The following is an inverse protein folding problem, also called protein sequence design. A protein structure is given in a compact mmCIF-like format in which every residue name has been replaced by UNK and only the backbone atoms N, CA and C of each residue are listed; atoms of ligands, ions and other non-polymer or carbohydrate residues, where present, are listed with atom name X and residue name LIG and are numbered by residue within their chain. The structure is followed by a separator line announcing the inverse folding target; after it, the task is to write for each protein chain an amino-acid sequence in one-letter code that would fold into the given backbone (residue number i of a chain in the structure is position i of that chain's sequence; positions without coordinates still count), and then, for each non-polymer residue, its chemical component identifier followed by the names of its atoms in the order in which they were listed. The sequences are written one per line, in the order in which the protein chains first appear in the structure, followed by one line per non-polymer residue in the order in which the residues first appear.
data_IF_802733929237
#
_entry.id   IF_802733929237
#
_cell.length_a   1.000
_cell.length_b   1.000
_cell.length_c   1.000
_cell.angle_alpha   90.00
_cell.angle_beta   90.00
_cell.angle_gamma   90.00
#
_symmetry.space_group_name_H-M   'P 1'
#
loop_
_entity.id
_entity.type
_entity.pdbx_description
1 polymer ?
#
# COMPACT_ATOMS: atom_id res chain seq x y z
N UNK A 1 -13.29 2.66 14.20
CA UNK A 1 -13.08 1.66 13.46
C UNK A 1 -12.72 2.34 11.98
N UNK A 2 -11.26 2.11 11.56
CA UNK A 2 -10.79 2.33 10.34
C UNK A 2 -10.46 1.41 9.80
N UNK A 3 -11.10 1.64 7.65
CA UNK A 3 -10.98 0.38 7.15
C UNK A 3 -9.28 1.06 6.24
N UNK A 4 -8.47 0.23 6.19
CA UNK A 4 -7.15 0.19 5.66
C UNK A 4 -7.43 -0.51 3.79
N UNK A 5 -6.92 0.37 2.88
CA UNK A 5 -7.13 0.12 1.93
C UNK A 5 -5.90 -0.37 1.05
N UNK A 6 -5.52 -1.47 0.68
CA UNK A 6 -4.07 -1.56 0.27
C UNK A 6 -4.02 -1.53 -1.58
N UNK A 7 -3.40 -1.17 -2.15
CA UNK A 7 -3.75 -0.83 -3.75
C UNK A 7 -1.97 -2.06 -4.11
N UNK A 8 -2.39 -2.56 -4.83
CA UNK A 8 -1.19 -3.64 -5.26
C UNK A 8 -0.99 -4.73 -4.73
N UNK A 9 -1.89 -5.14 -3.49
CA UNK A 9 -1.45 -6.33 -2.71
C UNK A 9 -0.76 -7.66 -3.13
N UNK A 10 0.19 -8.27 -3.22
CA UNK A 10 1.15 -9.56 -3.25
C UNK A 10 0.97 -10.15 -1.95
N UNK A 11 1.12 -11.33 -2.58
CA UNK A 11 1.68 -12.58 -1.53
C UNK A 11 2.50 -12.20 -0.38
N UNK A 12 3.41 -11.64 -0.29
CA UNK A 12 4.39 -11.03 0.39
C UNK A 12 4.14 -9.99 1.69
N UNK A 13 3.68 -8.96 0.76
CA UNK A 13 3.63 -7.60 1.95
C UNK A 13 2.26 -7.67 1.93
N UNK A 14 1.12 -8.09 0.71
CA UNK A 14 0.16 -7.26 1.09
C UNK A 14 -1.32 -8.36 2.09
N UNK A 15 -0.13 -9.72 2.54
CA UNK A 15 -0.89 -10.53 3.65
C UNK A 15 0.11 -10.02 4.88
N UNK A 16 1.14 -10.17 5.12
CA UNK A 16 1.67 -9.43 6.58
C UNK A 16 0.95 -8.03 6.60
N UNK A 17 0.68 -7.10 5.79
CA UNK A 17 -0.39 -5.68 6.22
C UNK A 17 -1.53 -6.51 6.69
N UNK A 18 -2.64 -7.28 5.86
CA UNK A 18 -3.49 -8.07 6.14
C UNK A 18 -3.30 -7.97 7.59
N UNK A 19 -2.94 -9.17 7.83
CA UNK A 19 -2.40 -9.70 8.96
C UNK A 19 -2.63 -8.66 10.14
N UNK A 20 -1.56 -7.77 9.96
CA UNK A 20 -1.20 -6.67 11.38
C UNK A 20 -2.77 -5.62 11.55
N UNK A 21 -3.00 -5.29 10.69
CA UNK A 21 -4.68 -4.38 10.19
C UNK A 21 -5.53 -5.41 11.16
N UNK A 22 -5.90 -6.22 10.38
CA UNK A 22 -6.51 -7.26 11.20
C UNK A 22 -6.33 -7.55 12.55
N UNK A 23 -5.18 -7.42 13.40
CA UNK A 23 -4.89 -7.91 14.64
C UNK A 23 -5.34 -6.47 14.82
N UNK A 24 -5.00 -5.53 14.92
CA UNK A 24 -4.88 -4.25 15.41
C UNK A 24 -7.24 -3.85 15.40
N UNK A 25 -7.75 -4.83 15.01
CA UNK A 25 -9.46 -4.68 14.59
C UNK A 25 -9.63 -3.25 13.88
N UNK A 26 -9.27 -3.43 12.33
CA UNK A 26 -9.18 -2.72 11.16
C UNK A 26 -9.87 -3.65 9.96
N UNK A 27 -10.96 -2.91 9.15
CA UNK A 27 -10.98 -3.69 8.33
C UNK A 27 -10.14 -3.80 7.15
N UNK A 28 -9.87 -4.52 6.47
CA UNK A 28 -8.89 -4.74 5.58
C UNK A 28 -10.08 -4.53 3.86
N UNK A 29 -9.85 -4.12 3.52
CA UNK A 29 -9.74 -3.73 2.01
C UNK A 29 -8.47 -3.97 0.64
N UNK A 30 -8.52 -4.82 -0.05
CA UNK A 30 -7.42 -5.82 -0.85
C UNK A 30 -7.64 -5.09 -2.34
N UNK A 31 -7.08 -4.28 -2.82
CA UNK A 31 -7.81 -3.60 -3.92
C UNK A 31 -6.41 -4.38 -5.38
N UNK A 32 -7.19 -4.88 -6.73
CA UNK A 32 -6.32 -5.23 -7.61
C UNK A 32 -7.18 -5.31 -8.78
N UNK A 33 -6.42 -5.16 -10.02
CA UNK A 33 -7.30 -5.45 -11.34
C UNK A 33 -7.47 -6.76 -11.76
N UNK A 34 -7.01 -7.84 -10.86
CA UNK A 34 -7.36 -9.12 -11.57
C UNK A 34 -8.20 -9.98 -10.34
N UNK A 35 -9.22 -10.06 -10.43
CA UNK A 35 -10.26 -11.09 -9.19
C UNK A 35 -9.82 -12.85 -9.38
N UNK A 36 -8.46 -12.71 -10.23
CA UNK A 36 -8.59 -14.41 -10.25
C UNK A 36 -6.78 -14.23 -8.66
N UNK A 37 -6.61 -13.24 -8.18
CA UNK A 37 -5.80 -13.00 -6.96
C UNK A 37 -6.36 -12.55 -5.88
N UNK A 38 -7.70 -12.50 -6.17
CA UNK A 38 -8.46 -11.42 -4.91
C UNK A 38 -9.10 -12.89 -3.65
N UNK A 39 -9.12 -13.90 -4.65
CA UNK A 39 -10.04 -15.19 -3.52
C UNK A 39 -9.05 -15.33 -2.74
N UNK A 40 -7.91 -15.82 -3.16
CA UNK A 40 -6.66 -16.40 -2.03
C UNK A 40 -6.35 -15.23 -1.37
N UNK A 41 -5.83 -14.20 -1.89
CA UNK A 41 -5.50 -12.91 -0.61
C UNK A 41 -6.51 -12.61 0.45
N UNK A 42 -7.61 -12.92 0.27
CA UNK A 42 -9.21 -12.96 1.10
C UNK A 42 -9.04 -14.35 1.84
N UNK A 43 -8.70 -15.40 1.45
CA UNK A 43 -9.15 -16.74 2.01
C UNK A 43 -8.23 -16.67 3.40
N UNK A 44 -6.64 -16.63 3.08
CA UNK A 44 -5.36 -16.54 3.86
C UNK A 44 -6.02 -15.51 5.02
N UNK A 45 -6.29 -14.23 5.29
CA UNK A 45 -6.47 -13.51 6.61
C UNK A 45 -8.45 -13.99 6.83
N UNK A 46 -8.96 -14.73 6.41
CA UNK A 46 -9.73 -14.60 6.76
C UNK A 46 -10.05 -15.80 7.53
N UNK A 47 -8.74 -17.07 7.35
CA UNK A 47 -8.49 -18.29 8.19
C UNK A 47 -7.89 -17.83 9.44
N UNK A 48 -7.42 -16.61 9.89
CA UNK A 48 -6.64 -15.77 10.78
C UNK A 48 -7.82 -14.95 11.37
N UNK A 49 -9.14 -14.78 11.48
CA UNK A 49 -10.17 -13.92 11.58
C UNK A 49 -10.48 -12.56 11.26
N UNK A 50 -9.07 -12.56 10.55
CA UNK A 50 -9.28 -10.95 9.91
C UNK A 50 -10.23 -10.80 8.97
N UNK A 51 -10.98 -9.36 8.97
CA UNK A 51 -12.10 -8.96 8.29
C UNK A 51 -11.48 -8.28 7.14
N UNK A 52 -11.25 -8.72 5.83
CA UNK A 52 -10.21 -8.91 4.60
C UNK A 52 -11.86 -8.95 3.67
N UNK A 53 -11.87 -7.80 2.52
CA UNK A 53 -12.85 -7.91 0.84
C UNK A 53 -11.62 -7.42 0.09
N UNK A 54 -11.83 -8.25 -0.98
CA UNK A 54 -11.28 -7.46 -2.26
C UNK A 54 -12.23 -6.72 -2.76
N UNK A 55 -11.75 -5.92 -3.50
CA UNK A 55 -12.33 -4.79 -4.62
C UNK A 55 -11.52 -4.38 -5.91
N UNK A 56 -12.24 -4.72 -6.84
CA UNK A 56 -11.84 -4.45 -8.26
C UNK A 56 -11.61 -2.82 -8.31
N UNK A 57 -10.48 -2.17 -8.60
CA UNK A 57 -9.96 -1.00 -8.94
C UNK A 57 -8.80 -1.19 -9.84
N UNK A 58 -8.69 -0.16 -11.41
CA UNK A 58 -8.06 0.10 -12.00
C UNK A 58 -7.58 1.69 -11.05
N UNK A 59 -6.44 1.81 -10.75
CA UNK A 59 -5.18 3.04 -10.52
C UNK A 59 -5.32 3.78 -11.66
N UNK A 60 -5.38 3.24 -12.76
CA UNK A 60 -5.27 4.45 -13.89
C UNK A 60 -6.62 4.93 -14.12
N UNK A 61 -7.51 4.39 -13.87
CA UNK A 61 -8.84 5.09 -13.74
C UNK A 61 -9.60 5.64 -12.40
N UNK A 62 -9.73 7.06 -12.61
CA UNK A 62 -9.46 7.72 -11.15
C UNK A 62 -11.16 7.67 -10.47
N UNK A 63 -12.34 7.23 -11.88
CA UNK A 63 -12.99 7.05 -11.38
C UNK A 63 -13.58 5.86 -10.62
N UNK A 64 -12.90 4.54 -11.30
CA UNK A 64 -12.91 3.49 -10.48
C UNK A 64 -12.19 3.16 -8.93
N UNK A 65 -11.37 3.88 -9.26
CA UNK A 65 -10.31 4.36 -7.57
C UNK A 65 -11.35 5.27 -6.64
N UNK A 66 -11.75 6.30 -7.03
CA UNK A 66 -12.71 6.79 -5.88
C UNK A 66 -13.67 5.81 -5.86
N UNK A 67 -14.44 5.88 -6.35
CA UNK A 67 -15.68 4.53 -6.06
C UNK A 67 -15.11 3.69 -5.25
N UNK A 68 -14.15 2.65 -5.31
CA UNK A 68 -13.92 1.91 -4.49
C UNK A 68 -13.00 2.76 -3.00
N UNK A 69 -12.33 3.92 -3.24
CA UNK A 69 -12.27 4.60 -1.93
C UNK A 69 -13.37 4.68 -1.20
N UNK A 70 -14.49 5.21 -1.86
CA UNK A 70 -15.55 5.81 -1.11
C UNK A 70 -16.25 4.64 -0.61
N UNK A 71 -15.96 3.32 -1.28
CA UNK A 71 -16.72 2.17 -0.36
C UNK A 71 -16.00 1.75 1.07
N UNK A 72 -14.66 1.96 0.81
CA UNK A 72 -13.87 1.46 2.11
C UNK A 72 -12.72 1.97 2.53
N UNK A 73 -12.32 3.24 2.66
CA UNK A 73 -10.97 3.45 3.03
C UNK A 73 -10.98 4.94 3.92
N UNK A 74 -10.38 5.00 5.02
CA UNK A 74 -9.33 6.19 5.89
C UNK A 74 -8.12 6.16 5.29
N UNK A 75 -7.64 5.21 4.74
CA UNK A 75 -5.72 4.73 4.58
C UNK A 75 -5.59 4.55 3.21
N UNK A 76 -4.53 4.60 2.52
CA UNK A 76 -4.49 4.56 1.28
C UNK A 76 -2.99 4.49 0.29
N UNK A 77 -2.18 3.55 1.18
CA UNK A 77 -0.63 3.66 0.99
C UNK A 77 -0.42 2.63 -0.46
N UNK A 78 0.48 3.25 -1.01
CA UNK A 78 1.61 3.65 -2.61
C UNK A 78 2.46 2.76 -2.06
N UNK A 79 3.11 1.53 -2.27
CA UNK A 79 4.51 1.01 -2.40
C UNK A 79 5.12 1.21 -3.52
N UNK A 80 6.59 1.89 -3.60
CA UNK A 80 7.52 2.02 -4.23
C UNK A 80 9.08 1.13 -4.17
N UNK A 81 9.81 0.89 -5.11
CA UNK A 81 11.34 0.55 -4.65
C UNK A 81 12.10 2.23 -4.90
N UNK A 82 13.25 2.09 -4.95
CA UNK A 82 14.08 3.44 -4.97
C UNK A 82 13.80 3.79 -6.32
N UNK A 83 13.24 3.44 -7.05
CA UNK A 83 13.29 4.08 -8.14
C UNK A 83 12.49 5.39 -8.47
N UNK A 84 11.59 5.46 -7.79
CA UNK A 84 10.23 6.45 -7.11
C UNK A 84 11.17 7.71 -6.94
N UNK A 85 12.19 7.41 -6.19
CA UNK A 85 13.07 8.27 -5.91
C UNK A 85 14.52 9.15 -6.77
N UNK A 86 15.40 8.18 -6.94
CA UNK A 86 16.08 8.38 -8.30
C UNK A 86 16.14 7.65 -9.22
N UNK A 87 16.07 8.38 -10.66
CA UNK A 87 15.60 7.52 -11.78
C UNK A 87 16.85 6.16 -11.91
N UNK A 88 16.73 4.67 -12.34
CA UNK A 88 18.03 3.77 -12.39
C UNK A 88 17.65 3.70 -14.05
N UNK A 89 19.14 3.87 -14.74
CA UNK A 89 18.80 3.80 -16.21
C UNK A 89 18.76 2.13 -16.54
N UNK A 90 19.19 1.74 -15.80
CA UNK A 90 19.09 0.22 -16.02
C UNK A 90 17.14 -0.35 -16.24
N UNK A 91 16.42 0.44 -15.47
CA UNK A 91 15.01 0.05 -15.11
C UNK A 91 14.09 1.56 -15.56
N UNK A 92 14.37 2.08 -16.74
CA UNK A 92 13.74 3.53 -17.20
C UNK A 92 12.58 3.18 -17.39
N UNK A 93 11.27 2.13 -18.03
CA UNK A 93 10.08 1.88 -17.71
C UNK A 93 9.93 1.86 -16.50
N UNK A 94 10.48 1.10 -15.35
CA UNK A 94 9.71 1.40 -14.01
C UNK A 94 10.22 2.77 -13.40
N UNK A 95 11.50 3.42 -14.02
CA UNK A 95 11.74 4.52 -13.18
C UNK A 95 10.47 5.86 -13.09
N UNK A 96 9.87 5.70 -14.59
CA UNK A 96 8.73 6.47 -15.55
C UNK A 96 7.69 6.14 -14.66
N UNK A 97 7.16 4.79 -14.48
CA UNK A 97 5.85 4.19 -14.11
C UNK A 97 5.84 5.18 -12.38
N UNK A 98 7.47 4.74 -11.55
CA UNK A 98 7.38 5.07 -10.41
C UNK A 98 6.99 6.23 -10.25
N UNK A 99 7.83 7.41 -10.87
CA UNK A 99 7.62 9.14 -10.89
C UNK A 99 6.32 8.97 -11.10
N UNK A 100 5.45 8.51 -12.23
CA UNK A 100 4.14 8.66 -12.55
C UNK A 100 3.09 8.17 -11.50
N UNK A 101 3.25 7.48 -10.65
CA UNK A 101 2.82 6.65 -9.57
C UNK A 101 2.90 7.80 -7.55
N UNK A 102 4.36 8.17 -7.79
CA UNK A 102 4.93 8.54 -6.92
C UNK A 102 4.12 10.62 -7.05
N UNK A 103 3.70 11.13 -8.69
CA UNK A 103 2.99 11.87 -8.28
C UNK A 103 1.94 12.11 -8.06
N UNK A 104 1.26 11.09 -8.85
CA UNK A 104 -0.33 10.59 -8.65
C UNK A 104 -0.97 11.13 -6.87
N UNK A 105 0.15 9.78 -5.71
CA UNK A 105 -0.05 9.51 -4.57
C UNK A 105 -0.08 10.75 -4.15
N UNK A 106 0.91 11.68 -4.14
CA UNK A 106 0.98 13.25 -3.83
C UNK A 106 -0.23 14.19 -3.85
N UNK A 107 -1.33 14.43 -5.27
CA UNK A 107 -1.77 15.12 -5.84
C UNK A 107 -3.27 14.21 -4.73
N UNK A 108 -3.26 12.84 -4.34
CA UNK A 108 -4.17 12.61 -3.70
C UNK A 108 -3.83 12.58 -1.93
N UNK A 109 -2.77 12.85 -1.78
CA UNK A 109 -2.45 13.03 -0.28
C UNK A 109 -3.04 14.72 0.17
N UNK A 110 -2.93 15.46 -0.58
CA UNK A 110 -3.61 16.71 -0.67
C UNK A 110 -5.22 16.96 -1.15
N UNK A 111 -5.57 15.70 -2.04
CA UNK A 111 -6.50 16.26 -2.92
C UNK A 111 -8.00 15.63 -1.32
N UNK A 112 -7.62 14.31 -0.62
CA UNK A 112 -8.54 14.22 0.13
C UNK A 112 -8.19 13.98 1.81
N UNK A 113 -7.32 15.26 1.82
CA UNK A 113 -7.22 15.52 3.60
C UNK A 113 -8.20 15.86 3.69
N UNK A 114 -8.64 16.46 3.47
CA UNK A 114 -10.28 17.54 4.01
C UNK A 114 -11.64 16.02 3.93
N UNK A 115 -11.40 15.26 3.31
CA UNK A 115 -12.24 14.00 3.66
C UNK A 115 -11.72 12.98 4.71
N UNK A 116 -10.98 13.11 5.74
CA UNK A 116 -10.37 12.69 6.44
C UNK A 116 -9.37 11.48 5.69
N UNK A 117 -9.45 11.16 4.65
CA UNK A 117 -8.47 10.20 3.92
C UNK A 117 -7.25 10.53 3.79
N UNK A 118 -5.92 9.62 4.49
CA UNK A 118 -4.97 9.66 4.02
C UNK A 118 -3.72 8.94 3.30
N UNK A 119 -3.65 9.37 2.22
CA UNK A 119 -3.08 9.16 1.53
C UNK A 119 -1.36 8.97 1.54
N UNK A 120 -0.79 7.92 1.84
CA UNK A 120 1.08 7.97 1.75
C UNK A 120 1.58 7.33 1.57
N UNK A 121 2.84 7.17 1.18
CA UNK A 121 4.22 6.44 0.17
C UNK A 121 4.78 5.85 0.90
N UNK A 122 5.35 4.86 0.62
CA UNK A 122 6.74 3.92 1.51
C UNK A 122 7.74 3.42 0.29
N UNK A 123 8.34 4.10 0.30
CA UNK A 123 9.66 3.30 -0.46
C UNK A 123 10.63 2.29 0.43
N UNK A 124 10.35 1.46 -0.85
CA UNK A 124 11.60 -0.06 0.34
C UNK A 124 12.79 0.30 -0.98
N UNK A 125 14.38 0.35 -0.53
CA UNK A 125 15.43 0.92 -1.31
C UNK A 125 15.82 -0.45 -2.26
N UNK A 126 15.70 -1.69 -1.02
CA UNK A 126 16.29 -2.71 -0.96
C UNK A 126 15.25 -3.73 -1.06
N UNK A 127 15.86 -5.37 -1.38
CA UNK A 127 14.79 -6.12 -1.96
C UNK A 127 14.33 -6.75 -0.18
N UNK A 128 12.53 -7.10 -0.58
CA UNK A 128 11.81 -7.15 0.45
C UNK A 128 12.22 -9.11 0.73
N UNK A 129 12.62 -9.06 1.51
CA UNK A 129 13.19 -10.69 2.32
C UNK A 129 12.80 -11.43 3.74
N UNK A 130 12.59 -12.52 3.38
CA UNK A 130 11.82 -12.81 5.21
C UNK A 130 12.84 -12.26 6.47
N UNK A 131 14.27 -12.61 6.10
CA UNK A 131 15.06 -12.16 7.05
C UNK A 131 15.65 -10.91 7.24
N UNK A 132 15.17 -9.95 6.19
CA UNK A 132 15.60 -8.78 6.07
C UNK A 132 15.43 -8.16 7.84
N UNK A 133 16.19 -6.98 8.35
CA UNK A 133 15.59 -6.57 9.91
C UNK A 133 14.96 -5.42 9.12
N UNK A 134 14.81 -4.67 8.15
CA UNK A 134 13.92 -3.44 7.62
C UNK A 134 12.98 -3.74 6.79
N UNK A 135 13.02 -4.72 6.03
CA UNK A 135 12.92 -4.88 4.39
C UNK A 135 12.07 -6.54 4.19
N UNK A 136 11.55 -6.90 5.84
CA UNK A 136 10.88 -7.95 6.08
C UNK A 136 9.53 -7.54 5.80
N UNK A 137 8.69 -8.93 5.33
CA UNK A 137 7.42 -8.76 4.95
C UNK A 137 6.56 -7.89 6.51
N UNK A 138 6.61 -8.60 7.64
CA UNK A 138 6.30 -8.20 8.98
C UNK A 138 7.34 -7.04 9.71
N UNK A 139 7.98 -6.41 8.77
CA UNK A 139 8.70 -5.12 9.42
C UNK A 139 7.81 -4.02 8.87
N UNK A 140 7.80 -4.09 7.54
CA UNK A 140 7.00 -3.12 6.27
C UNK A 140 5.84 -3.11 6.60
N UNK A 141 4.97 -4.42 7.21
CA UNK A 141 3.62 -4.02 7.64
C UNK A 141 3.58 -3.32 9.04
N UNK A 142 4.28 -3.32 10.06
CA UNK A 142 4.68 -2.41 11.25
C UNK A 142 4.44 -1.62 10.52
N UNK A 143 5.63 -1.09 9.71
CA UNK A 143 5.81 0.51 9.71
C UNK A 143 4.73 1.13 8.32
N UNK A 144 3.28 0.26 7.54
CA UNK A 144 2.51 0.84 6.85
C UNK A 144 1.47 1.18 8.05
N UNK A 145 1.35 0.07 9.03
CA UNK A 145 0.59 0.88 10.74
C UNK A 145 0.83 1.73 11.33
N UNK A 146 2.30 2.44 11.44
CA UNK A 146 2.91 3.52 11.94
C UNK A 146 1.95 4.43 10.67
N UNK A 147 2.59 4.31 9.93
CA UNK A 147 1.81 5.22 8.76
C UNK A 147 0.26 5.99 8.95
N UNK A 148 -0.26 4.68 9.19
CA UNK A 148 -1.44 5.00 9.18
C UNK A 148 -2.02 5.88 10.45
N UNK A 149 -1.16 5.18 11.22
CA UNK A 149 -1.71 5.37 13.23
C UNK A 149 -1.22 6.84 13.26
N UNK A 150 0.10 7.43 13.37
CA UNK A 150 0.82 8.92 13.21
C UNK A 150 0.59 9.93 12.15
N UNK A 151 -0.01 9.32 10.86
CA UNK A 151 -0.95 10.46 9.53
C UNK A 151 0.12 11.36 9.43
N UNK A 152 1.70 10.86 9.27
CA UNK A 152 2.73 12.11 9.36
C UNK A 152 2.51 12.91 7.95
N UNK A 153 3.75 13.50 7.28
CA UNK A 153 3.76 13.63 5.85
C UNK A 153 3.45 12.43 5.04
N UNK A 154 3.59 12.82 3.50
CA UNK A 154 3.20 12.25 2.36
C UNK A 154 4.45 10.56 2.02
N UNK A 155 5.44 11.34 2.23
CA UNK A 155 6.69 10.22 2.12
C UNK A 155 7.28 9.83 3.34
N UNK A 156 7.33 8.47 3.29
CA UNK A 156 8.18 7.69 4.38
C UNK A 156 9.21 6.59 3.54
N UNK A 157 9.92 5.84 4.16
CA UNK A 157 11.74 5.07 3.46
C UNK A 157 11.30 4.09 4.51
N UNK A 158 11.18 2.61 4.24
CA UNK A 158 11.57 1.49 4.96
C UNK A 158 13.04 1.73 5.79
N UNK A 159 14.11 2.05 5.28
CA UNK A 159 15.57 1.76 5.49
C UNK A 159 15.90 3.39 4.56
N UNK A 160 17.13 3.99 5.09
CA UNK A 160 18.15 5.02 4.35
C UNK A 160 18.22 4.56 2.88
N UNK A 161 17.85 5.78 2.27
CA UNK A 161 18.32 5.78 0.33
C UNK A 161 19.82 5.09 0.22
N UNK A 162 20.22 4.14 -0.16
CA UNK A 162 21.49 3.72 -0.62
C UNK A 162 22.09 5.18 -1.28
N UNK A 163 22.97 5.13 -0.50
CA UNK A 163 24.39 6.84 -1.18
C UNK A 163 25.02 7.05 -2.46
#
# INVERSE_FOLDING_TARGET
MTTFALVGAGPGLGLAAARRFGAAGHRVALLSRSLQHQDDLVAEPARENVQARGFTADVLDPASLTAALHEVADTLPFVNGSSAVRPNPERAGTSIASAAESAYAAMLHDALADQNIHAAQLIIPGAIRPDAEHSSPDALAERLYAIHTERGGFRHYAEPMPT
#
